data_IF_020523040873
#
_entry.id   IF_020523040873
#
_cell.length_a   1.000
_cell.length_b   1.000
_cell.length_c   1.000
_cell.angle_alpha   90.00
_cell.angle_beta   90.00
_cell.angle_gamma   90.00
#
_symmetry.space_group_name_H-M   'P 1'
#
loop_
_entity.id
_entity.type
_entity.pdbx_description
1 polymer ?
#
# COMPACT_ATOMS: atom_id res chain seq x y z
N UNK A 1 -29.61 32.47 -11.75
CA UNK A 1 -28.89 32.46 -10.62
C UNK A 1 -28.61 31.30 -9.23
N UNK A 2 -27.22 31.04 -9.01
CA UNK A 2 -26.52 29.47 -8.09
C UNK A 2 -25.94 29.53 -6.68
N UNK A 3 -26.34 28.97 -6.08
CA UNK A 3 -25.23 28.38 -4.78
C UNK A 3 -23.85 28.23 -5.16
N UNK A 4 -23.00 28.63 -3.94
CA UNK A 4 -21.63 28.22 -3.99
C UNK A 4 -21.80 26.98 -3.06
N UNK A 5 -20.48 26.08 -3.69
CA UNK A 5 -20.00 24.88 -3.11
C UNK A 5 -19.01 24.35 -2.91
N UNK A 6 -18.40 23.09 -1.46
CA UNK A 6 -16.44 23.25 -1.78
C UNK A 6 -16.61 21.61 -1.98
N UNK A 7 -15.99 21.77 -3.02
CA UNK A 7 -15.58 19.46 -2.65
C UNK A 7 -14.01 19.13 -2.58
N UNK A 8 -13.86 18.25 -1.57
CA UNK A 8 -12.13 17.75 -1.46
C UNK A 8 -12.12 17.17 -2.32
N UNK A 9 -10.60 16.64 -2.47
CA UNK A 9 -10.41 15.63 -3.09
C UNK A 9 -10.59 14.51 -3.17
N UNK A 10 -11.12 13.61 -3.56
CA UNK A 10 -11.53 12.07 -3.41
C UNK A 10 -9.82 11.24 -3.07
N UNK A 11 -10.18 10.34 -2.23
CA UNK A 11 -9.40 9.35 -1.83
C UNK A 11 -9.90 7.95 -1.80
N UNK A 12 -8.85 7.03 -2.59
CA UNK A 12 -9.43 5.99 -3.12
C UNK A 12 -8.86 5.06 -1.50
N UNK A 13 -8.12 5.63 -0.86
CA UNK A 13 -7.59 4.56 0.30
C UNK A 13 -6.47 4.09 0.05
N UNK A 14 -6.13 3.74 -0.96
CA UNK A 14 -4.55 3.08 -1.33
C UNK A 14 -2.99 3.69 -1.05
N UNK A 15 -2.18 3.10 -0.44
CA UNK A 15 -1.26 3.67 -0.26
C UNK A 15 -0.50 4.29 -0.96
N UNK A 16 -0.20 4.09 -2.85
CA UNK A 16 0.69 4.72 -3.10
C UNK A 16 -0.59 6.19 -3.50
N UNK A 17 -1.84 6.04 -3.49
CA UNK A 17 -1.91 7.48 -3.30
C UNK A 17 -2.14 8.40 -2.66
N UNK A 18 -2.43 7.55 -0.82
CA UNK A 18 -1.83 8.28 0.21
C UNK A 18 -0.47 9.17 -0.17
N UNK A 19 0.56 8.30 -0.16
CA UNK A 19 1.99 8.66 -0.30
C UNK A 19 1.68 10.13 -1.90
N UNK A 20 1.23 9.70 -3.24
CA UNK A 20 1.66 10.31 -4.06
C UNK A 20 1.11 11.28 -4.25
N UNK A 21 -0.45 11.74 -3.97
CA UNK A 21 -1.09 12.58 -3.91
C UNK A 21 -1.37 13.57 -2.74
N UNK A 22 -1.04 12.77 -1.90
CA UNK A 22 -1.30 13.74 -0.33
C UNK A 22 0.22 14.07 0.47
N UNK A 23 0.74 13.07 0.15
CA UNK A 23 2.28 13.31 0.90
C UNK A 23 2.22 12.56 2.43
N UNK A 24 1.33 12.24 2.67
CA UNK A 24 0.98 11.61 4.15
C UNK A 24 0.87 10.08 4.03
N UNK A 25 1.85 9.61 3.70
CA UNK A 25 2.19 8.34 4.04
C UNK A 25 2.47 7.59 5.07
N UNK A 26 3.16 8.74 6.03
CA UNK A 26 3.54 8.68 7.39
C UNK A 26 2.33 8.40 8.48
N UNK A 27 1.00 8.85 8.12
CA UNK A 27 -0.47 8.88 8.70
C UNK A 27 -0.97 7.99 7.86
N UNK A 28 -0.79 6.50 7.23
CA UNK A 28 -1.39 5.60 6.64
C UNK A 28 -1.76 4.67 7.62
N UNK A 29 -2.85 4.57 8.04
CA UNK A 29 -3.36 3.79 9.13
C UNK A 29 -3.84 2.31 8.20
N UNK A 30 -3.63 1.92 7.31
CA UNK A 30 -3.55 0.57 7.05
C UNK A 30 -1.83 -0.18 6.35
N UNK A 31 -2.17 -1.38 5.90
CA UNK A 31 -1.70 -2.28 5.93
C UNK A 31 -0.92 -2.68 4.64
N UNK A 32 0.43 -1.69 3.93
CA UNK A 32 0.60 -1.25 2.74
C UNK A 32 1.85 -2.83 2.34
N UNK A 33 2.54 -3.47 3.49
CA UNK A 33 3.15 -4.56 3.47
C UNK A 33 2.77 -5.60 4.08
N UNK A 34 1.71 -5.87 4.50
CA UNK A 34 1.68 -7.16 4.92
C UNK A 34 1.68 -8.43 4.12
N UNK A 35 2.10 -9.64 4.28
CA UNK A 35 2.37 -10.67 3.32
C UNK A 35 0.76 -11.88 2.97
N UNK A 36 0.48 -12.09 1.85
CA UNK A 36 -0.59 -13.02 2.90
C UNK A 36 -0.62 -14.36 3.23
N UNK A 37 -1.24 -15.25 3.30
CA UNK A 37 -0.99 -15.80 4.54
C UNK A 37 -0.54 -17.09 3.19
N UNK A 38 -0.48 -16.91 2.45
CA UNK A 38 0.39 -17.88 1.49
C UNK A 38 2.09 -17.90 1.75
N UNK A 39 2.50 -16.82 2.20
CA UNK A 39 4.04 -16.34 2.88
C UNK A 39 4.24 -17.28 3.69
N UNK A 40 3.44 -17.48 4.61
CA UNK A 40 3.53 -17.82 5.58
C UNK A 40 3.27 -19.74 6.02
N UNK A 41 2.42 -19.94 4.82
CA UNK A 41 2.07 -21.51 5.13
C UNK A 41 3.10 -22.02 3.64
N UNK A 42 3.37 -21.41 3.18
CA UNK A 42 4.07 -22.10 2.21
C UNK A 42 5.67 -22.49 1.89
N UNK A 43 6.10 -21.94 3.26
CA UNK A 43 7.71 -21.92 3.46
C UNK A 43 8.86 -21.66 2.32
N UNK A 44 9.61 -21.68 2.78
CA UNK A 44 10.87 -21.46 1.65
C UNK A 44 10.55 -22.61 0.95
N UNK A 45 10.37 -22.57 -0.68
CA UNK A 45 10.72 -23.73 -1.54
C UNK A 45 11.94 -23.32 -2.61
N UNK A 46 12.53 -24.63 -3.04
CA UNK A 46 13.22 -24.56 -4.04
C UNK A 46 12.81 -23.62 -5.06
N UNK A 47 13.66 -22.43 -5.81
CA UNK A 47 13.77 -21.97 -6.73
C UNK A 47 12.54 -20.17 -6.35
N UNK A 48 11.95 -20.21 -5.16
CA UNK A 48 12.11 -19.14 -4.25
C UNK A 48 13.12 -17.43 -4.92
N UNK A 49 12.89 -16.66 -4.79
CA UNK A 49 13.35 -15.70 -5.52
C UNK A 49 14.90 -15.41 -5.07
N UNK A 50 15.07 -14.11 -4.58
CA UNK A 50 16.52 -13.75 -4.18
C UNK A 50 16.28 -14.34 -2.05
N UNK A 51 16.81 -14.92 -1.59
CA UNK A 51 16.88 -14.98 -0.22
C UNK A 51 18.15 -13.84 0.55
N UNK A 52 18.12 -12.51 -0.03
CA UNK A 52 19.23 -11.87 0.76
C UNK A 52 18.43 -10.96 2.14
N UNK A 53 17.24 -11.43 1.88
CA UNK A 53 16.51 -10.43 3.03
C UNK A 53 16.43 -9.15 2.35
N UNK A 54 16.11 -9.07 0.96
CA UNK A 54 15.62 -8.23 0.45
C UNK A 54 13.77 -7.34 1.09
N UNK A 55 12.97 -6.59 0.36
CA UNK A 55 11.87 -6.30 0.18
C UNK A 55 11.39 -7.48 -0.29
N UNK A 56 10.15 -8.11 -0.12
CA UNK A 56 9.10 -8.70 -0.55
C UNK A 56 8.62 -7.99 -1.74
N UNK A 57 8.34 -7.06 -1.83
CA UNK A 57 7.70 -6.20 -2.46
C UNK A 57 8.19 -5.18 -3.56
N UNK A 58 9.26 -5.75 -3.85
CA UNK A 58 10.26 -5.06 -4.95
C UNK A 58 9.74 -4.72 -6.08
#
# INVERSE_FOLDING_TARGET
PGDPFTVSPGCDKSFATCRAKFGNGVNFRGFPHIPGNDFIIGGVRPGDGALDGGSLFR
#
